data_IF_961239416688
#
_entry.id   IF_961239416688
#
_cell.length_a   1.000
_cell.length_b   1.000
_cell.length_c   1.000
_cell.angle_alpha   90.00
_cell.angle_beta   90.00
_cell.angle_gamma   90.00
#
_symmetry.space_group_name_H-M   'P 1'
#
loop_
_entity.id
_entity.type
_entity.pdbx_description
1 polymer ?
#
# COMPACT_ATOMS: atom_id res chain seq x y z
N UNK A 1 43.26 7.03 -30.66
CA UNK A 1 43.29 7.74 -29.09
C UNK A 1 41.75 8.21 -28.85
N UNK A 2 41.46 7.88 -27.87
CA UNK A 2 40.70 8.18 -26.82
C UNK A 2 40.94 9.58 -26.16
N UNK A 3 39.66 10.67 -26.36
CA UNK A 3 40.46 11.64 -26.06
C UNK A 3 40.58 11.54 -24.58
N UNK A 4 41.39 12.63 -23.59
CA UNK A 4 41.23 12.53 -22.38
C UNK A 4 40.19 13.32 -21.49
N UNK A 5 39.49 13.55 -22.04
CA UNK A 5 37.81 14.04 -22.00
C UNK A 5 36.59 12.66 -22.09
N UNK A 6 36.92 12.10 -22.95
CA UNK A 6 35.87 11.07 -22.46
C UNK A 6 35.62 9.91 -21.38
N UNK A 7 37.38 10.12 -21.41
CA UNK A 7 38.23 9.16 -20.01
C UNK A 7 37.54 9.85 -18.80
N UNK A 8 37.55 11.11 -18.33
CA UNK A 8 37.20 11.81 -17.51
C UNK A 8 35.46 12.00 -17.04
N UNK A 9 35.05 11.78 -18.71
CA UNK A 9 33.56 11.51 -18.21
C UNK A 9 32.93 10.45 -18.13
N UNK A 10 33.50 9.54 -18.44
CA UNK A 10 32.96 7.90 -18.38
C UNK A 10 33.87 7.98 -16.28
N UNK A 11 34.66 8.25 -16.57
CA UNK A 11 35.06 8.10 -15.13
C UNK A 11 34.30 8.79 -13.78
N UNK A 12 33.52 9.99 -14.28
CA UNK A 12 32.63 10.60 -13.48
C UNK A 12 30.97 10.07 -13.46
N UNK A 13 30.61 9.74 -15.09
CA UNK A 13 29.41 8.56 -14.77
C UNK A 13 29.74 7.52 -13.88
N UNK A 14 30.71 7.11 -13.88
CA UNK A 14 30.75 5.72 -13.22
C UNK A 14 30.97 5.71 -11.53
N UNK A 15 31.64 6.98 -11.21
CA UNK A 15 31.38 7.64 -9.79
C UNK A 15 30.27 7.96 -9.35
N UNK A 16 29.21 8.40 -10.48
CA UNK A 16 28.11 9.30 -10.12
C UNK A 16 26.91 7.69 -10.14
N UNK A 17 27.27 7.04 -10.58
CA UNK A 17 26.64 5.62 -10.48
C UNK A 17 27.01 5.05 -9.29
N UNK A 18 28.52 5.09 -8.37
CA UNK A 18 28.86 4.24 -7.72
C UNK A 18 28.19 5.04 -6.22
N UNK A 19 28.22 6.31 -6.15
CA UNK A 19 27.59 7.09 -5.06
C UNK A 19 26.36 7.36 -5.49
N UNK A 20 25.32 7.13 -5.87
CA UNK A 20 23.95 6.72 -6.15
C UNK A 20 23.79 5.04 -5.66
N UNK A 21 24.64 4.12 -5.85
CA UNK A 21 24.73 3.03 -5.34
C UNK A 21 24.79 2.31 -4.02
N UNK A 22 25.47 3.47 -3.02
CA UNK A 22 25.98 3.92 -1.91
C UNK A 22 24.91 4.13 -1.31
N UNK A 23 24.42 5.39 -1.81
CA UNK A 23 22.68 6.07 -1.58
C UNK A 23 21.82 5.24 -1.17
N UNK A 24 21.70 4.59 -2.26
CA UNK A 24 20.18 3.23 -2.28
C UNK A 24 20.65 2.28 -1.42
N UNK A 25 21.66 2.21 -0.91
CA UNK A 25 22.16 1.05 0.50
C UNK A 25 21.76 1.50 1.85
N UNK A 26 22.33 2.96 1.65
CA UNK A 26 22.31 3.73 2.58
C UNK A 26 21.01 3.65 3.01
N UNK A 27 20.21 4.39 2.40
CA UNK A 27 18.70 4.58 2.20
C UNK A 27 17.92 3.09 2.92
N UNK A 28 18.19 1.91 2.04
CA UNK A 28 17.84 0.78 2.95
C UNK A 28 18.43 0.49 4.55
N UNK A 29 19.62 0.64 5.03
CA UNK A 29 19.86 0.80 6.21
C UNK A 29 19.14 1.42 6.91
N UNK A 30 18.35 3.18 6.25
CA UNK A 30 18.15 3.97 7.26
C UNK A 30 16.34 3.54 7.38
N UNK A 31 16.03 3.15 6.27
CA UNK A 31 14.60 2.74 6.27
C UNK A 31 14.52 1.40 7.39
N UNK A 32 15.58 0.52 7.40
CA UNK A 32 15.38 -0.62 8.39
C UNK A 32 15.33 -0.40 9.95
N UNK A 33 16.36 1.26 10.49
CA UNK A 33 16.23 1.49 11.25
C UNK A 33 15.26 2.41 11.68
N UNK A 34 14.50 2.95 10.63
CA UNK A 34 13.46 3.87 10.78
C UNK A 34 12.56 3.48 11.50
N UNK A 35 12.01 1.76 10.68
CA UNK A 35 11.30 0.95 10.88
C UNK A 35 11.60 0.06 12.72
N UNK A 36 12.87 0.05 12.97
CA UNK A 36 13.46 -0.46 14.02
C UNK A 36 12.72 0.28 15.68
N UNK A 37 12.62 1.73 15.08
CA UNK A 37 12.98 2.74 16.04
C UNK A 37 11.49 2.66 16.04
N UNK A 38 10.79 2.57 15.31
CA UNK A 38 9.45 3.28 15.41
C UNK A 38 7.99 1.81 15.15
N UNK A 39 8.54 0.61 15.30
CA UNK A 39 7.61 -0.25 15.50
C UNK A 39 6.22 -0.54 16.80
N UNK A 40 6.64 0.08 17.49
CA UNK A 40 6.32 0.23 18.49
C UNK A 40 4.91 1.32 18.62
N UNK A 41 5.42 2.54 18.02
CA UNK A 41 4.06 3.48 17.06
C UNK A 41 3.20 3.16 15.96
N UNK A 42 3.55 1.88 15.32
CA UNK A 42 3.44 1.24 14.29
C UNK A 42 2.24 0.33 14.64
N UNK A 43 2.28 -0.23 15.79
CA UNK A 43 1.20 -1.39 16.50
C UNK A 43 0.69 -0.70 17.18
N UNK A 44 0.70 0.16 17.75
CA UNK A 44 -0.35 1.34 18.54
C UNK A 44 -1.48 1.84 17.65
N UNK A 45 -0.34 2.60 16.50
CA UNK A 45 -1.64 3.21 15.06
C UNK A 45 -2.52 1.81 14.31
N UNK A 46 -1.99 0.82 14.25
CA UNK A 46 -2.72 -0.46 13.70
C UNK A 46 -3.95 -1.21 14.64
N UNK A 47 -3.57 -1.46 16.25
CA UNK A 47 -4.09 -1.74 17.26
C UNK A 47 -5.41 -0.58 17.44
N UNK A 48 -5.53 0.63 17.01
CA UNK A 48 -6.21 1.68 17.99
C UNK A 48 -7.02 1.89 16.42
N UNK A 49 -6.88 1.65 14.89
CA UNK A 49 -6.91 1.83 13.76
C UNK A 49 -8.24 0.06 13.45
N UNK A 50 -7.77 -0.55 14.05
CA UNK A 50 -8.54 -2.46 14.45
C UNK A 50 -10.18 -1.64 15.53
N UNK A 51 -9.42 -1.12 16.54
CA UNK A 51 -10.45 -0.73 17.66
C UNK A 51 -11.69 -0.03 16.85
N UNK A 52 -11.53 1.27 15.98
CA UNK A 52 -11.97 2.41 15.18
C UNK A 52 -12.55 1.32 14.61
N UNK A 53 -12.24 0.75 13.49
CA UNK A 53 -12.90 -0.49 12.88
C UNK A 53 -13.96 -0.83 13.20
N UNK A 54 -13.58 -2.10 14.74
CA UNK A 54 -14.54 -2.57 15.04
C UNK A 54 -15.82 -1.97 15.70
N UNK A 55 -15.06 -0.47 16.29
CA UNK A 55 -16.74 0.40 16.81
C UNK A 55 -17.17 0.69 15.72
N UNK A 56 -16.86 1.16 14.74
CA UNK A 56 -17.63 1.10 13.31
C UNK A 56 -18.22 0.29 12.78
N UNK A 57 -17.81 -0.60 12.79
CA UNK A 57 -18.44 -2.37 12.58
C UNK A 57 -19.77 -2.68 12.95
N UNK A 58 -19.76 -2.28 15.05
CA UNK A 58 -20.64 -2.19 15.77
C UNK A 58 -21.68 -1.17 15.62
N UNK A 59 -21.38 0.33 15.28
CA UNK A 59 -22.21 1.19 15.16
C UNK A 59 -23.11 1.41 13.87
N UNK A 60 -22.22 0.75 12.71
CA UNK A 60 -23.43 0.14 11.85
C UNK A 60 -24.65 -0.85 11.92
N UNK A 61 -24.35 -1.28 12.93
CA UNK A 61 -25.56 -2.49 13.85
C UNK A 61 -26.53 -2.03 13.99
N UNK A 62 -26.36 -1.14 14.95
CA UNK A 62 -27.65 -0.28 15.60
C UNK A 62 -28.00 0.85 15.34
N UNK A 63 -27.25 1.48 14.56
CA UNK A 63 -27.36 2.86 13.76
C UNK A 63 -27.73 3.17 12.70
N UNK A 64 -27.45 2.61 11.35
CA UNK A 64 -26.96 2.37 10.08
C UNK A 64 -27.48 3.16 9.64
N UNK A 65 -28.78 3.67 9.89
CA UNK A 65 -29.50 4.87 9.13
C UNK A 65 -28.86 5.98 9.55
N UNK A 66 -29.74 6.19 11.38
CA UNK A 66 -28.67 7.41 11.75
C UNK A 66 -27.49 7.89 11.77
N UNK A 67 -26.60 6.95 11.27
CA UNK A 67 -25.17 7.08 11.11
C UNK A 67 -25.33 7.67 9.29
N UNK A 68 -25.76 6.88 8.43
CA UNK A 68 -25.75 7.46 7.22
C UNK A 68 -25.82 9.02 7.07
N UNK A 69 -27.52 9.35 7.78
CA UNK A 69 -27.32 10.65 8.12
C UNK A 69 -26.41 11.55 9.38
N UNK A 70 -25.92 11.67 10.63
CA UNK A 70 -25.21 12.38 10.56
C UNK A 70 -24.00 12.30 10.22
N UNK A 71 -23.56 10.99 9.26
CA UNK A 71 -22.25 11.16 8.42
C UNK A 71 -22.44 12.64 7.36
N UNK A 72 -23.73 12.59 6.66
CA UNK A 72 -24.25 13.56 5.27
C UNK A 72 -24.83 14.77 5.94
N UNK A 73 -25.33 14.99 7.21
CA UNK A 73 -25.06 16.22 7.28
C UNK A 73 -23.86 16.76 8.31
N UNK A 74 -23.20 16.43 8.80
CA UNK A 74 -22.00 16.31 9.28
C UNK A 74 -20.99 16.91 8.66
N UNK A 75 -21.16 15.97 7.13
CA UNK A 75 -20.24 16.57 6.38
C UNK A 75 -20.58 17.80 5.59
N UNK A 76 -21.88 18.52 5.57
CA UNK A 76 -22.37 20.04 5.52
C UNK A 76 -22.09 20.56 6.18
N UNK A 77 -22.25 20.11 7.65
CA UNK A 77 -21.71 20.91 8.59
C UNK A 77 -20.39 21.55 9.28
N UNK A 78 -19.22 20.55 8.68
CA UNK A 78 -18.33 20.72 8.50
C UNK A 78 -17.49 21.76 7.30
N UNK A 79 -17.95 21.60 6.23
CA UNK A 79 -17.87 22.86 5.11
C UNK A 79 -18.52 23.76 5.24
N UNK A 80 -19.78 24.04 5.92
CA UNK A 80 -20.49 25.42 6.15
C UNK A 80 -19.91 25.41 7.22
N UNK A 81 -19.08 25.57 8.35
CA UNK A 81 -18.14 25.25 9.09
C UNK A 81 -17.26 26.25 8.59
N UNK A 82 -16.51 25.38 7.55
CA UNK A 82 -15.23 26.26 6.98
C UNK A 82 -15.65 26.81 6.07
N UNK A 83 -16.72 27.10 5.36
CA UNK A 83 -17.16 28.51 4.77
C UNK A 83 -17.03 29.95 5.92
N UNK A 84 -18.15 29.51 7.57
CA UNK A 84 -17.61 30.90 8.34
C UNK A 84 -16.69 30.72 8.68
N UNK A 85 -15.57 29.91 8.87
CA UNK A 85 -13.86 30.76 9.36
C UNK A 85 -13.17 31.02 8.31
N UNK A 86 -13.17 30.52 7.08
CA UNK A 86 -12.66 31.34 5.91
C UNK A 86 -13.65 33.20 6.00
N UNK A 87 -14.55 33.35 5.91
CA UNK A 87 -15.51 34.62 6.12
C UNK A 87 -14.83 35.47 7.35
N UNK A 88 -14.64 34.46 8.56
CA UNK A 88 -14.23 35.55 9.58
C UNK A 88 -12.57 35.77 9.46
N UNK A 89 -11.52 34.88 8.96
CA UNK A 89 -10.80 34.95 8.99
C UNK A 89 -10.04 36.29 7.56
N UNK A 90 -11.03 35.95 6.64
CA UNK A 90 -11.11 37.07 5.69
C UNK A 90 -11.64 38.36 6.38
N UNK A 91 -12.71 39.03 6.97
CA UNK A 91 -12.53 39.93 7.99
C UNK A 91 -11.64 40.47 8.78
N UNK A 92 -11.51 38.97 9.35
CA UNK A 92 -9.82 39.40 10.38
C UNK A 92 -8.97 40.61 9.31
N UNK A 93 -8.50 39.64 8.32
CA UNK A 93 -7.61 40.64 7.32
C UNK A 93 -7.87 41.50 6.37
N UNK A 94 -8.92 42.03 6.46
CA UNK A 94 -9.29 42.95 5.92
C UNK A 94 -8.83 44.60 5.86
N UNK A 95 -8.15 44.56 7.15
CA UNK A 95 -7.64 45.76 7.12
C UNK A 95 -5.87 45.61 6.65
N UNK A 96 -5.51 44.46 6.18
CA UNK A 96 -4.33 44.14 6.18
C UNK A 96 -3.66 44.77 4.43
N UNK A 97 -2.88 45.51 4.42
CA UNK A 97 -2.70 45.96 3.21
C UNK A 97 -1.39 44.79 2.23
N UNK A 98 -1.16 43.59 2.61
CA UNK A 98 0.01 42.82 2.28
C UNK A 98 -1.26 41.91 0.80
N UNK A 99 -0.73 42.00 -0.19
CA UNK A 99 -0.99 41.53 -1.41
C UNK A 99 -0.30 39.79 -2.06
N UNK A 100 -1.05 39.29 -2.15
CA UNK A 100 -0.22 37.83 -3.24
C UNK A 100 0.84 38.28 -3.99
N UNK A 101 0.66 38.81 -5.07
CA UNK A 101 1.70 39.79 -5.84
C UNK A 101 3.04 40.37 -5.32
N UNK A 102 2.89 40.43 -4.20
CA UNK A 102 4.10 41.14 -3.31
C UNK A 102 5.07 39.97 -2.16
N UNK A 103 3.94 38.52 -2.71
CA UNK A 103 5.12 37.84 -1.72
C UNK A 103 5.81 37.19 -2.84
N UNK A 104 7.11 36.69 -2.24
CA UNK A 104 8.14 35.82 -3.21
C UNK A 104 8.04 34.50 -2.92
N UNK A 105 8.09 33.44 -3.32
CA UNK A 105 7.74 32.25 -3.60
C UNK A 105 8.68 31.61 -2.15
N UNK A 106 7.31 31.29 -1.19
CA UNK A 106 8.08 30.91 -0.25
C UNK A 106 7.94 29.56 0.37
N UNK A 107 8.43 28.68 1.60
CA UNK A 107 7.88 27.11 1.73
C UNK A 107 7.02 27.02 2.40
N UNK A 108 7.26 28.09 3.69
CA UNK A 108 6.59 28.66 4.57
C UNK A 108 5.10 28.60 4.14
N UNK A 109 4.57 27.74 4.74
CA UNK A 109 2.90 28.13 4.55
C UNK A 109 2.38 29.05 5.12
N UNK A 110 2.49 29.83 6.31
CA UNK A 110 1.99 30.77 7.38
C UNK A 110 1.41 31.81 6.70
N UNK A 111 2.92 32.48 6.24
CA UNK A 111 2.79 33.16 4.89
C UNK A 111 1.97 33.40 4.02
N UNK A 112 1.38 32.51 3.37
CA UNK A 112 0.20 32.92 2.36
C UNK A 112 -0.89 32.70 3.44
N UNK A 113 -1.47 32.11 4.46
CA UNK A 113 -2.42 32.32 5.30
C UNK A 113 -2.43 33.90 6.37
N UNK A 114 -1.71 34.54 5.88
CA UNK A 114 -1.91 35.94 7.02
C UNK A 114 -2.23 36.61 5.17
N UNK A 115 -2.52 36.17 4.62
CA UNK A 115 -2.96 37.16 3.13
C UNK A 115 -4.61 36.99 2.91
N UNK A 116 -5.19 38.11 2.75
CA UNK A 116 -6.93 38.21 2.57
C UNK A 116 -7.42 37.28 1.44
N UNK A 117 -7.03 37.65 0.38
CA UNK A 117 -7.06 37.06 -1.21
C UNK A 117 -6.95 35.54 -0.71
N UNK A 118 -5.84 34.67 -0.05
CA UNK A 118 -6.12 33.69 0.05
C UNK A 118 -7.26 32.76 0.88
N UNK A 119 -7.61 33.55 1.61
CA UNK A 119 -8.82 32.99 2.34
C UNK A 119 -10.06 33.71 1.58
N UNK A 120 -9.97 34.70 0.59
CA UNK A 120 -11.44 34.52 -0.55
C UNK A 120 -10.94 33.65 -1.33
N UNK A 121 -9.52 33.42 -1.75
CA UNK A 121 -9.91 32.09 -2.40
C UNK A 121 -10.36 30.55 -2.10
N UNK A 122 -10.38 30.42 -0.70
CA UNK A 122 -10.52 29.10 -0.17
C UNK A 122 -11.88 29.41 0.20
N UNK A 123 -12.46 30.20 0.64
CA UNK A 123 -14.31 30.88 0.45
C UNK A 123 -14.85 29.88 -0.65
N UNK A 124 -14.33 30.68 -1.83
CA UNK A 124 -14.78 30.50 -2.89
C UNK A 124 -14.93 29.23 -3.73
N UNK A 125 -13.84 28.10 -3.40
CA UNK A 125 -13.51 26.78 -3.41
C UNK A 125 -14.40 26.23 -2.80
N UNK A 126 -15.02 26.68 -1.32
CA UNK A 126 -15.55 25.43 -0.55
C UNK A 126 -17.40 26.52 -0.44
N UNK A 127 -17.55 27.39 -1.15
CA UNK A 127 -18.34 27.36 -1.45
C UNK A 127 -19.09 26.64 -3.01
N UNK A 128 -18.18 26.47 -4.33
CA UNK A 128 -18.67 25.81 -4.59
C UNK A 128 -18.58 24.10 -4.45
N UNK A 129 -17.91 24.04 -4.17
CA UNK A 129 -18.03 22.35 -3.44
C UNK A 129 -19.25 21.92 -2.71
N UNK A 130 -19.15 23.12 -1.84
CA UNK A 130 -20.33 22.62 -0.92
C UNK A 130 -21.46 22.95 -1.80
N UNK A 131 -21.63 23.85 -2.95
CA UNK A 131 -22.96 23.73 -3.45
C UNK A 131 -22.88 22.53 -4.52
N UNK A 132 -21.96 22.08 -4.95
CA UNK A 132 -22.08 20.67 -5.74
C UNK A 132 -22.59 19.31 -5.09
N UNK A 133 -21.73 19.32 -3.62
CA UNK A 133 -22.13 18.14 -3.01
C UNK A 133 -24.17 18.15 -2.35
N UNK A 134 -24.59 19.45 -2.34
CA UNK A 134 -25.96 19.92 -1.67
C UNK A 134 -26.50 19.49 -3.36
N UNK A 135 -26.11 19.79 -4.13
CA UNK A 135 -26.90 19.70 -5.56
C UNK A 135 -26.55 18.33 -5.77
N UNK A 136 -25.78 17.25 -5.85
CA UNK A 136 -25.59 16.01 -6.15
C UNK A 136 -26.42 15.56 -4.37
N UNK A 137 -26.49 15.73 -3.54
CA UNK A 137 -27.27 15.05 -2.27
C UNK A 137 -28.80 14.85 -2.57
N UNK A 138 -29.11 16.06 -3.43
CA UNK A 138 -30.11 16.39 -3.58
C UNK A 138 -31.06 15.38 -5.26
N UNK A 139 -29.88 15.41 -6.22
CA UNK A 139 -30.33 14.89 -7.43
C UNK A 139 -30.33 13.72 -6.99
N UNK A 140 -30.02 12.74 -5.94
CA UNK A 140 -29.42 11.46 -5.61
C UNK A 140 -30.75 10.88 -4.38
N UNK A 141 -31.22 12.20 -3.75
CA UNK A 141 -31.92 11.44 -2.79
C UNK A 141 -32.91 10.18 -3.00
N UNK A 142 -33.69 10.02 -4.15
CA UNK A 142 -34.38 9.52 -4.42
C UNK A 142 -33.83 7.55 -4.35
N UNK A 143 -32.28 7.72 -4.88
CA UNK A 143 -31.22 6.88 -5.04
C UNK A 143 -30.44 5.81 -3.46
N UNK A 144 -30.68 7.59 -3.02
CA UNK A 144 -30.01 7.46 -1.72
C UNK A 144 -31.04 6.48 -0.59
N UNK A 145 -32.24 6.56 -0.71
CA UNK A 145 -33.61 6.21 0.22
C UNK A 145 -33.42 4.74 -0.42
N UNK A 146 -33.36 4.08 -1.66
CA UNK A 146 -33.28 2.81 -1.79
C UNK A 146 -31.94 2.22 -0.83
N UNK A 147 -30.78 3.06 -1.26
CA UNK A 147 -29.39 2.46 -0.31
C UNK A 147 -29.27 2.56 1.20
N UNK A 148 -30.16 3.04 1.83
CA UNK A 148 -30.98 3.47 2.77
C UNK A 148 -31.47 2.12 3.42
N UNK A 149 -32.33 1.84 2.84
CA UNK A 149 -32.87 0.45 2.99
C UNK A 149 -32.01 -0.68 2.94
N UNK A 150 -31.43 -0.76 1.79
CA UNK A 150 -30.41 -1.91 1.71
C UNK A 150 -30.05 -1.98 2.89
N UNK A 151 -29.06 -0.97 3.45
CA UNK A 151 -28.19 -0.87 4.38
C UNK A 151 -28.83 -1.01 5.64
N UNK A 152 -30.18 -1.03 5.64
CA UNK A 152 -31.42 -1.57 6.70
C UNK A 152 -31.46 -2.85 6.86
N UNK A 153 -31.78 -3.76 5.83
CA UNK A 153 -31.75 -5.06 5.56
C UNK A 153 -30.33 -5.52 5.68
N UNK A 154 -29.20 -5.13 4.96
CA UNK A 154 -28.12 -5.72 5.52
C UNK A 154 -27.51 -5.90 7.29
N UNK A 155 -28.10 -4.83 7.88
CA UNK A 155 -28.01 -4.84 9.18
C UNK A 155 -28.47 -5.39 9.70
N UNK A 156 -29.95 -5.75 9.60
CA UNK A 156 -30.67 -7.05 9.95
C UNK A 156 -30.18 -8.30 9.83
N UNK A 157 -29.34 -8.53 8.84
CA UNK A 157 -28.76 -10.32 8.25
C UNK A 157 -28.00 -10.13 9.01
N UNK A 158 -26.99 -9.21 9.01
CA UNK A 158 -25.41 -8.93 10.19
C UNK A 158 -25.79 -9.67 11.38
N UNK A 159 -27.44 -9.29 12.27
CA UNK A 159 -27.44 -9.30 13.45
C UNK A 159 -28.32 -10.94 13.74
N UNK A 160 -28.05 -11.77 12.98
CA UNK A 160 -28.40 -13.35 12.79
C UNK A 160 -27.39 -13.44 12.34
N UNK A 161 -26.11 -13.46 11.71
CA UNK A 161 -25.06 -13.95 11.73
C UNK A 161 -24.11 -12.89 12.34
N UNK A 162 -23.92 -12.87 13.71
CA UNK A 162 -22.87 -11.92 14.47
C UNK A 162 -21.39 -12.30 14.25
N UNK A 163 -21.23 -13.54 13.90
CA UNK A 163 -19.68 -14.03 14.08
C UNK A 163 -18.75 -13.66 12.37
N UNK A 164 -20.22 -13.13 11.54
CA UNK A 164 -19.36 -12.22 10.34
C UNK A 164 -18.70 -10.78 10.43
N UNK A 165 -18.89 -10.39 11.77
CA UNK A 165 -18.02 -9.00 12.35
C UNK A 165 -16.97 -8.97 12.31
N UNK A 166 -16.73 -10.34 13.10
CA UNK A 166 -14.91 -10.96 13.39
C UNK A 166 -14.72 -11.10 12.16
N UNK A 167 -15.05 -11.48 10.88
CA UNK A 167 -14.38 -12.15 9.60
C UNK A 167 -13.01 -11.21 9.56
N UNK A 168 -13.61 -9.56 9.09
CA UNK A 168 -12.28 -8.74 9.04
C UNK A 168 -11.12 -8.70 9.42
N UNK A 169 -11.22 -8.89 11.08
CA UNK A 169 -10.29 -9.23 12.17
C UNK A 169 -9.15 -10.51 11.71
N UNK A 170 -10.07 -11.14 11.27
CA UNK A 170 -9.36 -12.66 10.43
C UNK A 170 -8.78 -12.46 9.15
N UNK A 171 -9.34 -11.52 8.64
CA UNK A 171 -9.10 -11.44 7.01
C UNK A 171 -7.76 -10.44 7.53
N UNK A 172 -7.43 -9.34 8.15
CA UNK A 172 -6.28 -9.09 8.84
C UNK A 172 -5.41 -9.70 9.04
N UNK A 173 -5.58 -10.03 10.30
CA UNK A 173 -4.49 -11.34 10.96
C UNK A 173 -3.62 -12.52 9.70
N UNK A 174 -4.34 -12.72 8.80
CA UNK A 174 -4.08 -13.67 7.26
C UNK A 174 -3.17 -12.18 6.42
N UNK A 175 -3.65 -11.47 6.62
CA UNK A 175 -3.10 -10.42 5.43
C UNK A 175 -1.79 -9.73 6.41
N UNK A 176 -1.45 -9.97 7.55
CA UNK A 176 -0.30 -9.98 8.63
C UNK A 176 0.55 -10.93 8.23
N UNK A 177 -0.12 -12.36 8.67
CA UNK A 177 1.00 -13.32 8.23
C UNK A 177 1.54 -13.39 6.57
N UNK A 178 0.75 -13.03 5.66
CA UNK A 178 1.30 -13.13 4.14
C UNK A 178 2.32 -12.00 3.71
N UNK A 179 2.19 -10.40 4.71
CA UNK A 179 3.31 -9.42 5.03
C UNK A 179 4.90 -10.34 5.93
N UNK A 180 4.08 -10.59 6.69
CA UNK A 180 5.26 -11.49 7.33
C UNK A 180 6.17 -12.87 6.69
N UNK A 181 5.55 -13.94 6.36
CA UNK A 181 5.69 -14.49 5.12
C UNK A 181 6.86 -13.46 4.17
N UNK A 182 6.25 -12.90 3.56
CA UNK A 182 7.23 -12.07 2.40
C UNK A 182 8.56 -11.28 2.68
N UNK A 183 8.13 -10.69 4.35
CA UNK A 183 9.04 -10.14 4.43
C UNK A 183 10.25 -10.88 5.06
N UNK A 184 9.96 -12.21 5.49
CA UNK A 184 10.94 -12.58 5.75
C UNK A 184 12.10 -13.35 4.45
N UNK A 185 11.13 -14.05 3.51
CA UNK A 185 11.32 -14.46 2.69
C UNK A 185 12.54 -13.56 1.83
N UNK A 186 11.89 -12.36 1.77
CA UNK A 186 12.68 -11.48 0.90
C UNK A 186 13.87 -10.99 1.67
N UNK A 187 14.13 -11.22 3.44
CA UNK A 187 15.47 -10.88 4.00
C UNK A 187 16.68 -12.32 3.73
N UNK A 188 15.64 -13.56 3.92
CA UNK A 188 16.61 -14.61 3.29
C UNK A 188 17.08 -14.78 2.13
N UNK A 189 16.33 -14.24 1.66
CA UNK A 189 16.88 -14.41 -0.19
C UNK A 189 18.12 -12.93 -0.24
N UNK A 190 18.04 -11.60 0.70
CA UNK A 190 19.13 -10.73 0.52
C UNK A 190 20.41 -11.45 1.38
N UNK A 191 19.92 -12.29 2.33
CA UNK A 191 21.02 -12.88 3.67
C UNK A 191 21.65 -14.17 2.97
N UNK A 192 21.15 -14.94 2.15
CA UNK A 192 21.48 -16.05 1.41
C UNK A 192 22.98 -16.38 1.53
N UNK A 193 23.75 -15.28 1.02
CA UNK A 193 25.07 -15.70 1.16
C UNK A 193 26.09 -15.89 2.12
N UNK A 194 27.34 -16.40 2.08
CA UNK A 194 28.58 -16.32 2.87
C UNK A 194 28.73 -14.65 3.01
N UNK A 195 28.88 -14.04 4.34
CA UNK A 195 29.17 -12.83 4.98
C UNK A 195 30.55 -12.47 4.61
N UNK A 196 30.99 -11.58 3.48
CA UNK A 196 32.52 -11.50 3.32
C UNK A 196 32.51 -10.53 4.21
N UNK A 197 33.81 -10.43 5.09
CA UNK A 197 34.16 -8.93 6.06
C UNK A 197 35.75 -8.85 5.23
N UNK A 198 36.14 -7.64 5.26
CA UNK A 198 37.23 -7.17 4.79
C UNK A 198 38.01 -6.15 5.56
N UNK A 199 39.66 -6.23 5.92
CA UNK A 199 40.04 -5.26 6.57
C UNK A 199 40.36 -3.72 6.03
N UNK A 200 39.97 -2.82 6.62
CA UNK A 200 39.38 -1.30 6.64
C UNK A 200 40.58 -0.82 8.04
N UNK A 201 40.75 0.42 7.45
CA UNK A 201 41.50 1.29 8.56
C UNK A 201 40.52 2.45 8.95
N UNK A 202 40.77 2.96 10.24
CA UNK A 202 39.49 3.58 10.38
C UNK A 202 40.01 5.18 10.63
N UNK A 203 41.27 5.28 10.01
CA UNK A 203 42.12 6.43 10.98
C UNK A 203 42.15 7.52 9.49
N UNK A 204 41.88 9.28 10.05
CA UNK A 204 42.08 9.65 9.19
C UNK A 204 43.31 10.05 8.40
N UNK A 205 43.25 10.02 6.95
CA UNK A 205 45.08 10.00 5.67
C UNK A 205 46.20 10.52 6.11
N UNK A 206 46.16 11.53 7.53
CA UNK A 206 47.30 11.98 7.67
C UNK A 206 48.21 10.96 8.69
N UNK A 207 47.96 9.87 8.86
CA UNK A 207 49.45 8.59 9.96
C UNK A 207 49.56 7.79 8.52
N UNK A 208 50.74 8.54 8.25
CA UNK A 208 51.58 7.90 7.12
C UNK A 208 51.81 6.40 6.83
N UNK A 209 51.11 5.52 7.81
CA UNK A 209 51.24 4.20 7.25
C UNK A 209 50.14 3.10 7.34
N UNK A 210 49.03 3.74 7.27
CA UNK A 210 47.53 2.98 6.94
C UNK A 210 47.42 2.82 5.56
N UNK A 211 47.90 3.67 4.17
CA UNK A 211 47.83 4.14 3.35
C UNK A 211 47.56 2.60 2.09
N UNK A 212 48.60 1.77 2.68
CA UNK A 212 48.87 0.42 2.40
C UNK A 212 47.72 -0.63 1.97
N UNK A 213 46.41 -0.28 3.34
CA UNK A 213 45.18 -0.99 3.57
C UNK A 213 44.18 -0.69 2.49
N UNK A 214 44.16 -1.03 1.28
CA UNK A 214 43.21 -0.72 -0.01
C UNK A 214 41.69 -1.42 0.19
N UNK A 215 41.87 -1.80 1.49
CA UNK A 215 40.38 -2.68 1.75
C UNK A 215 39.52 -4.37 0.34
N UNK A 216 40.59 -4.70 0.08
CA UNK A 216 40.71 -5.66 -0.52
C UNK A 216 41.07 -6.97 0.22
N UNK A 217 41.21 -7.28 1.52
CA UNK A 217 42.13 -7.99 1.81
C UNK A 217 41.21 -8.61 2.98
N UNK A 218 40.68 -10.20 2.55
CA UNK A 218 39.28 -10.87 3.57
C UNK A 218 39.92 -10.81 4.47
N UNK A 219 39.04 -10.80 5.80
CA UNK A 219 39.37 -11.29 7.24
C UNK A 219 38.05 -12.02 7.77
N UNK A 220 38.44 -13.07 8.99
CA UNK A 220 37.30 -14.00 9.48
C UNK A 220 37.37 -13.07 10.50
N UNK A 221 36.06 -12.29 11.60
CA UNK A 221 35.97 -11.32 12.81
C UNK A 221 36.38 -12.38 13.84
N UNK A 222 36.11 -13.42 13.54
CA UNK A 222 36.63 -14.59 15.07
C UNK A 222 38.07 -14.99 15.25
N UNK A 223 39.05 -14.58 14.60
CA UNK A 223 40.39 -14.93 14.24
C UNK A 223 40.78 -13.75 13.78
N UNK A 224 40.24 -12.37 13.52
CA UNK A 224 41.25 -11.07 13.74
C UNK A 224 41.94 -10.69 15.03
N UNK A 225 43.90 -10.67 14.25
CA UNK A 225 44.29 -9.52 15.30
C UNK A 225 44.62 -8.42 14.59
N UNK A 226 44.24 -7.47 15.20
CA UNK A 226 45.16 -6.24 15.14
C UNK A 226 46.67 -5.95 15.19
N UNK A 227 47.06 -7.31 15.86
CA UNK A 227 48.93 -7.33 15.86
C UNK A 227 49.70 -7.73 14.65
N UNK A 228 48.83 -8.11 14.02
CA UNK A 228 49.22 -8.29 12.74
C UNK A 228 49.78 -7.23 11.58
N UNK A 229 49.00 -5.80 12.05
CA UNK A 229 49.40 -4.83 11.30
C UNK A 229 50.07 -3.96 12.26
N UNK A 230 51.41 -4.23 12.60
CA UNK A 230 52.06 -3.15 13.07
C UNK A 230 52.73 -2.25 13.13
N UNK A 231 52.31 -1.54 11.68
CA UNK A 231 52.07 -0.37 11.16
C UNK A 231 50.87 0.51 11.23
N UNK A 232 49.75 0.12 11.25
CA UNK A 232 48.36 0.62 11.56
C UNK A 232 47.67 -0.09 12.57
N UNK A 233 47.81 0.40 14.00
CA UNK A 233 46.90 0.42 14.93
C UNK A 233 45.34 -0.18 14.59
N UNK A 234 44.76 1.03 13.99
CA UNK A 234 43.50 1.74 13.56
C UNK A 234 42.58 0.41 12.97
N UNK A 235 43.18 -0.78 12.24
CA UNK A 235 42.50 -1.63 11.23
C UNK A 235 41.20 -2.30 12.42
N UNK A 236 40.45 -2.54 11.40
CA UNK A 236 39.26 -3.46 11.78
C UNK A 236 38.67 -3.81 10.85
N UNK A 237 38.29 -5.21 11.16
CA UNK A 237 37.83 -6.45 9.80
C UNK A 237 36.25 -6.00 10.22
N UNK A 238 35.68 -5.07 9.16
CA UNK A 238 34.02 -5.07 8.74
C UNK A 238 33.26 -5.95 7.92
N UNK A 239 32.14 -5.89 8.21
CA UNK A 239 31.15 -6.42 7.30
C UNK A 239 31.71 -5.89 5.73
N UNK A 240 31.37 -6.37 4.75
CA UNK A 240 31.42 -5.72 3.36
C UNK A 240 30.04 -6.31 2.58
N UNK A 241 30.19 -7.11 2.62
CA UNK A 241 28.43 -7.65 1.86
C UNK A 241 28.72 -9.07 1.85
N UNK A 242 27.43 -9.62 1.63
CA UNK A 242 27.24 -11.15 1.48
C UNK A 242 27.65 -11.89 0.17
N UNK A 243 28.84 -12.79 -0.11
CA UNK A 243 28.86 -13.05 -1.26
C UNK A 243 27.86 -13.45 -2.09
N UNK A 244 28.05 -13.17 -3.66
CA UNK A 244 26.99 -13.16 -4.10
C UNK A 244 27.67 -14.61 -5.61
N UNK A 245 28.43 -15.05 -5.53
CA UNK A 245 29.56 -16.34 -6.61
C UNK A 245 28.07 -17.29 -6.98
N UNK A 246 27.35 -17.67 -5.23
CA UNK A 246 26.23 -18.86 -5.79
C UNK A 246 25.42 -18.56 -6.83
N UNK A 247 24.30 -19.88 -7.10
CA UNK A 247 23.66 -19.95 -7.75
C UNK A 247 21.76 -18.90 -7.77
N UNK A 248 21.89 -19.15 -6.21
CA UNK A 248 20.51 -18.13 -5.82
C UNK A 248 20.69 -16.71 -6.06
N UNK A 249 22.64 -16.28 -5.78
CA UNK A 249 22.62 -15.15 -5.00
C UNK A 249 22.63 -14.38 -6.54
N UNK A 250 23.36 -15.05 -7.37
CA UNK A 250 23.25 -14.64 -9.46
C UNK A 250 22.08 -14.38 -9.77
N UNK A 251 20.69 -14.88 -9.48
CA UNK A 251 19.56 -15.31 -9.63
C UNK A 251 18.40 -14.41 -8.62
N UNK A 252 19.30 -13.31 -7.47
CA UNK A 252 18.66 -12.84 -6.69
C UNK A 252 18.05 -11.79 -7.09
N UNK A 253 17.60 -11.30 -7.89
CA UNK A 253 16.43 -10.24 -8.48
C UNK A 253 15.20 -10.97 -9.15
N UNK A 254 15.66 -12.14 -9.95
CA UNK A 254 14.65 -12.92 -10.25
C UNK A 254 13.83 -13.32 -8.77
N UNK A 255 13.90 -13.90 -8.31
CA UNK A 255 13.69 -14.49 -6.94
C UNK A 255 12.84 -13.71 -6.14
N UNK A 256 13.53 -12.49 -5.93
CA UNK A 256 13.07 -11.34 -5.38
C UNK A 256 11.82 -10.80 -6.15
N UNK A 257 11.57 -10.60 -7.61
CA UNK A 257 10.52 -10.96 -8.52
C UNK A 257 9.13 -11.58 -8.16
N UNK A 258 9.78 -12.79 -8.25
CA UNK A 258 8.59 -14.35 -7.80
C UNK A 258 8.40 -14.12 -6.39
N UNK A 259 8.92 -13.63 -5.48
CA UNK A 259 8.35 -13.51 -4.29
C UNK A 259 7.47 -12.14 -4.33
N UNK A 260 7.73 -11.07 -4.60
CA UNK A 260 6.83 -9.67 -5.30
C UNK A 260 5.23 -10.45 -5.67
N UNK A 261 5.42 -11.01 -6.72
CA UNK A 261 4.54 -11.83 -7.21
C UNK A 261 3.69 -13.05 -6.62
N UNK A 262 4.24 -13.35 -5.46
CA UNK A 262 4.04 -14.70 -4.83
C UNK A 262 3.17 -13.92 -3.36
N UNK A 263 3.73 -13.09 -3.16
CA UNK A 263 3.29 -12.10 -1.90
C UNK A 263 1.62 -11.70 -2.60
N UNK A 264 1.67 -11.08 -3.40
CA UNK A 264 0.31 -10.14 -4.58
C UNK A 264 -0.63 -11.06 -4.74
N UNK A 265 -0.38 -12.34 -4.99
CA UNK A 265 -1.31 -13.95 -5.12
C UNK A 265 -1.77 -13.96 -3.96
N UNK A 266 -0.95 -14.14 -2.77
CA UNK A 266 -1.69 -14.35 -1.47
C UNK A 266 -2.28 -13.41 -0.65
N UNK A 267 -2.11 -12.46 -1.27
CA UNK A 267 -3.20 -11.20 -0.52
C UNK A 267 -4.80 -11.17 -1.37
N UNK A 268 -4.11 -11.17 -2.66
CA UNK A 268 -5.55 -11.65 -3.48
C UNK A 268 -6.35 -12.35 -2.99
N UNK A 269 -5.61 -14.05 -2.59
CA UNK A 269 -6.04 -15.28 -2.39
C UNK A 269 -6.93 -14.82 -1.20
N UNK A 270 -6.20 -14.37 -0.40
CA UNK A 270 -7.00 -14.22 1.02
C UNK A 270 -8.29 -13.17 0.90
N UNK A 271 -8.37 -12.40 0.47
CA UNK A 271 -9.27 -11.35 -0.24
C UNK A 271 -10.36 -11.82 -0.44
N UNK A 272 -9.99 -13.50 -1.85
CA UNK A 272 -11.16 -13.91 -2.26
C UNK A 272 -11.53 -15.11 -1.90
N UNK A 273 -10.87 -15.82 -0.82
CA UNK A 273 -11.52 -16.48 0.47
C UNK A 273 -12.46 -15.74 1.50
N UNK A 274 -12.51 -14.37 1.76
CA UNK A 274 -12.94 -13.85 2.10
C UNK A 274 -14.51 -13.40 1.76
N UNK A 275 -14.20 -13.19 0.36
CA UNK A 275 -15.48 -12.73 -0.44
C UNK A 275 -16.00 -13.67 -0.44
N UNK A 276 -16.27 -15.28 -0.69
CA UNK A 276 -16.46 -16.25 -1.31
C UNK A 276 -16.74 -16.86 0.51
N UNK A 277 -16.18 -17.11 1.14
CA UNK A 277 -16.60 -16.87 2.59
C UNK A 277 -18.08 -16.20 3.28
N UNK A 278 -17.95 -15.20 2.73
CA UNK A 278 -18.94 -14.33 3.54
C UNK A 278 -20.09 -14.41 2.72
N UNK A 279 -19.76 -14.86 1.07
CA UNK A 279 -21.45 -14.42 0.28
C UNK A 279 -21.94 -16.07 1.06
N UNK A 280 -21.18 -17.20 0.98
CA UNK A 280 -21.48 -18.66 1.17
C UNK A 280 -22.42 -18.33 2.57
N UNK A 281 -21.83 -17.59 3.72
CA UNK A 281 -22.74 -17.21 4.91
C UNK A 281 -23.69 -16.88 4.51
N UNK A 282 -23.91 -15.36 4.23
CA UNK A 282 -25.27 -14.54 3.73
C UNK A 282 -26.48 -15.62 2.77
N UNK A 283 -25.79 -16.02 1.93
CA UNK A 283 -26.36 -17.25 1.21
C UNK A 283 -26.87 -18.13 1.89
N UNK A 284 -26.54 -18.66 3.18
CA UNK A 284 -27.43 -19.43 4.16
C UNK A 284 -28.40 -18.89 4.73
N UNK A 285 -28.25 -17.83 4.93
CA UNK A 285 -29.38 -16.95 5.62
C UNK A 285 -30.93 -16.15 4.74
N UNK A 286 -30.53 -15.99 3.07
CA UNK A 286 -30.91 -15.59 2.61
C UNK A 286 -32.24 -17.03 1.77
N UNK A 287 -31.29 -18.20 1.53
CA UNK A 287 -32.22 -19.32 1.50
C UNK A 287 -32.72 -19.91 2.68
N UNK A 288 -32.61 -19.92 4.01
CA UNK A 288 -33.20 -20.55 4.56
C UNK A 288 -34.74 -19.90 5.05
N UNK A 289 -35.84 -21.07 4.71
CA UNK A 289 -36.99 -20.72 4.74
C UNK A 289 -37.49 -20.41 5.79
N UNK A 290 -37.38 -21.30 7.51
CA UNK A 290 -37.53 -20.68 8.79
C UNK A 290 -36.43 -20.29 9.38
N UNK A 291 -36.70 -18.54 9.70
CA UNK A 291 -35.52 -18.07 10.45
C UNK A 291 -35.77 -17.48 11.73
N UNK A 292 -34.80 -18.07 12.66
CA UNK A 292 -34.06 -18.50 12.92
C UNK A 292 -33.36 -19.92 12.77
N UNK A 293 -34.65 -20.88 12.91
CA UNK A 293 -34.37 -21.85 13.38
C UNK A 293 -33.18 -23.10 12.29
N UNK A 294 -33.68 -22.81 11.36
CA UNK A 294 -32.95 -23.23 9.92
C UNK A 294 -30.98 -22.28 10.02
N UNK A 295 -30.81 -21.88 10.71
CA UNK A 295 -29.50 -20.76 10.75
C UNK A 295 -28.71 -21.36 11.65
N UNK A 296 -27.76 -22.04 11.71
CA UNK A 296 -26.68 -22.80 12.39
C UNK A 296 -25.73 -21.56 12.70
N UNK A 297 -25.70 -21.57 14.17
CA UNK A 297 -24.44 -20.54 14.83
C UNK A 297 -23.33 -20.35 14.25
N UNK A 298 -23.09 -21.55 13.63
CA UNK A 298 -21.64 -21.63 13.09
C UNK A 298 -21.42 -21.49 11.62
N UNK A 299 -22.61 -20.92 10.94
CA UNK A 299 -22.45 -20.84 9.72
C UNK A 299 -21.27 -20.42 8.49
N UNK A 300 -20.60 -19.55 9.61
CA UNK A 300 -19.43 -18.39 9.34
C UNK A 300 -18.28 -19.63 9.16
N UNK A 301 -17.69 -20.86 10.00
CA UNK A 301 -17.11 -21.20 10.11
C UNK A 301 -16.81 -22.51 9.20
N UNK A 302 -18.42 -23.40 9.29
CA UNK A 302 -18.93 -24.02 7.94
C UNK A 302 -18.61 -23.68 6.80
N UNK A 303 -19.26 -22.38 6.36
CA UNK A 303 -18.88 -21.73 4.91
C UNK A 303 -17.25 -21.46 4.61
N UNK A 304 -16.69 -21.19 5.60
CA UNK A 304 -15.04 -21.28 5.56
C UNK A 304 -14.66 -22.18 4.91
N UNK A 305 -14.77 -23.32 6.01
CA UNK A 305 -13.99 -24.85 5.44
C UNK A 305 -14.59 -25.52 4.61
N UNK A 306 -16.58 -24.77 4.00
CA UNK A 306 -16.56 -25.74 2.69
C UNK A 306 -15.93 -24.89 1.44
N UNK A 307 -15.25 -23.31 1.72
CA UNK A 307 -15.07 -22.90 0.57
C UNK A 307 -13.26 -23.29 0.68
N UNK A 308 -12.57 -23.55 1.72
CA UNK A 308 -11.36 -24.10 2.08
C UNK A 308 -11.07 -25.74 1.03
N UNK A 309 -12.28 -26.30 1.38
CA UNK A 309 -12.30 -27.81 0.94
C UNK A 309 -12.45 -27.99 -0.57
N UNK A 310 -13.49 -27.24 -1.10
CA UNK A 310 -14.34 -27.27 -2.17
C UNK A 310 -14.12 -25.91 -3.97
N UNK A 311 -13.41 -24.71 -2.69
CA UNK A 311 -13.07 -23.80 -4.21
C UNK A 311 -11.94 -23.21 -4.51
N UNK A 312 -10.88 -23.74 -3.01
CA UNK A 312 -9.82 -23.31 -3.58
C UNK A 312 -9.10 -22.95 -4.47
N UNK A 313 -9.34 -24.30 -5.69
CA UNK A 313 -8.65 -23.78 -6.96
C UNK A 313 -9.23 -22.68 -7.62
N UNK A 314 -11.01 -22.46 -7.55
CA UNK A 314 -11.24 -21.57 -8.09
C UNK A 314 -10.81 -20.45 -7.79
N UNK A 315 -11.00 -19.78 -6.52
CA UNK A 315 -10.18 -18.64 -5.49
C UNK A 315 -8.56 -18.34 -6.12
N UNK A 316 -7.74 -19.49 -6.03
CA UNK A 316 -6.72 -19.27 -6.38
C UNK A 316 -6.39 -19.07 -7.67
N UNK A 317 -6.88 -19.60 -8.70
CA UNK A 317 -6.93 -19.38 -10.52
C UNK A 317 -7.53 -17.27 -10.41
N UNK A 318 -8.50 -17.24 -9.89
CA UNK A 318 -9.33 -16.15 -9.65
C UNK A 318 -8.11 -14.99 -9.60
N UNK A 319 -7.67 -15.23 -8.55
CA UNK A 319 -6.66 -14.20 -7.35
C UNK A 319 -5.49 -14.42 -8.42
N UNK A 320 -4.95 -15.42 -9.16
CA UNK A 320 -3.75 -15.15 -9.48
C UNK A 320 -4.16 -14.65 -10.87
N UNK A 321 -4.94 -14.57 -11.67
CA UNK A 321 -5.27 -13.49 -12.79
C UNK A 321 -5.56 -12.28 -12.49
N UNK A 322 -6.03 -11.74 -11.70
CA UNK A 322 -5.80 -10.40 -10.73
C UNK A 322 -4.49 -9.61 -10.54
N UNK A 323 -3.93 -10.88 -9.78
CA UNK A 323 -2.41 -10.41 -9.79
C UNK A 323 -1.50 -10.36 -10.98
N UNK A 324 -1.55 -11.20 -11.75
CA UNK A 324 -0.57 -10.52 -13.47
C UNK A 324 -1.29 -9.35 -13.75
N UNK A 325 -2.51 -8.42 -13.83
CA UNK A 325 -2.62 -7.60 -14.23
C UNK A 325 -2.41 -6.43 -13.11
N UNK A 326 -2.39 -6.64 -11.61
CA UNK A 326 -1.34 -5.57 -11.17
C UNK A 326 0.16 -5.77 -11.25
N UNK A 327 0.52 -7.08 -11.21
CA UNK A 327 1.79 -7.02 -12.15
C UNK A 327 2.42 -5.93 -12.57
N UNK A 328 1.34 -5.84 -13.92
CA UNK A 328 1.39 -5.50 -15.09
C UNK A 328 1.63 -3.55 -14.91
N UNK A 329 0.33 -3.51 -14.12
CA UNK A 329 0.68 -1.83 -13.44
C UNK A 329 1.76 -1.46 -12.75
N UNK A 330 2.15 -2.07 -12.17
CA UNK A 330 3.22 -2.03 -10.92
C UNK A 330 4.54 -2.25 -12.13
N UNK A 331 4.74 -2.58 -13.11
CA UNK A 331 5.52 -2.48 -14.10
C UNK A 331 5.99 -1.31 -14.45
N UNK A 332 4.40 -0.93 -15.54
CA UNK A 332 4.29 0.17 -16.03
C UNK A 332 4.45 1.64 -15.27
N UNK A 333 4.03 1.39 -13.78
CA UNK A 333 4.30 2.72 -13.22
C UNK A 333 5.86 2.47 -12.52
N UNK A 334 6.11 1.61 -12.36
CA UNK A 334 8.00 1.73 -12.51
C UNK A 334 8.82 2.47 -13.50
N UNK A 335 8.66 2.05 -14.59
CA UNK A 335 9.04 2.35 -16.00
C UNK A 335 8.67 3.63 -16.02
N UNK A 336 7.32 4.36 -15.76
CA UNK A 336 7.18 5.84 -15.98
C UNK A 336 7.80 6.43 -14.94
N UNK A 337 7.76 6.24 -13.77
CA UNK A 337 8.88 6.95 -12.59
C UNK A 337 10.48 6.69 -13.25
N UNK A 338 10.78 5.63 -14.08
CA UNK A 338 12.57 5.51 -14.22
C UNK A 338 12.64 6.50 -15.65
N UNK A 339 11.61 6.25 -16.32
CA UNK A 339 11.90 7.42 -18.05
C UNK A 339 11.46 8.87 -17.89
N UNK A 340 11.07 9.30 -16.54
CA UNK A 340 10.02 10.27 -16.91
C UNK A 340 10.88 11.96 -16.68
N UNK A 341 12.32 11.63 -16.54
CA UNK A 341 13.54 12.78 -17.15
C UNK A 341 13.50 12.47 -18.51
N UNK A 342 13.66 11.50 -19.33
CA UNK A 342 13.92 11.25 -21.06
C UNK A 342 12.96 11.13 -21.81
N UNK A 343 11.76 11.12 -21.52
CA UNK A 343 10.15 10.61 -22.17
C UNK A 343 10.11 12.20 -23.18
N UNK A 344 9.58 11.48 -24.38
CA UNK A 344 9.32 12.59 -25.49
C UNK A 344 7.90 12.68 -24.94
N UNK A 345 6.88 13.62 -25.99
CA UNK A 345 5.42 14.50 -25.41
C UNK A 345 4.83 12.55 -25.87
N UNK A 346 4.88 12.06 -27.29
CA UNK A 346 4.58 11.00 -27.40
C UNK A 346 5.04 9.74 -25.99
N UNK A 347 5.93 9.91 -25.68
CA UNK A 347 6.04 8.74 -24.80
C UNK A 347 5.40 8.71 -23.82
N UNK A 348 5.07 10.36 -23.16
CA UNK A 348 4.06 10.57 -22.16
C UNK A 348 2.66 10.53 -22.16
N UNK A 349 2.35 10.36 -23.38
CA UNK A 349 0.76 10.18 -23.79
C UNK A 349 0.66 8.72 -23.61
N UNK A 350 1.52 8.05 -24.33
CA UNK A 350 1.17 6.53 -24.40
C UNK A 350 1.52 5.84 -22.88
N UNK A 351 2.28 6.30 -21.81
CA UNK A 351 2.26 5.63 -20.67
C UNK A 351 0.59 6.12 -19.77
N UNK A 352 0.23 7.51 -20.16
CA UNK A 352 -0.73 8.14 -19.73
C UNK A 352 -2.15 7.22 -19.85
N UNK A 353 -2.26 6.89 -21.13
CA UNK A 353 -2.93 6.07 -22.01
C UNK A 353 -3.42 4.61 -20.85
N UNK A 354 -1.96 4.14 -21.39
CA UNK A 354 -2.06 2.60 -20.64
C UNK A 354 -2.12 2.33 -19.50
N UNK A 355 -1.44 3.51 -18.66
CA UNK A 355 -2.04 3.45 -17.18
C UNK A 355 -3.49 3.96 -16.97
N UNK A 356 -4.32 4.55 -17.81
CA UNK A 356 -6.11 4.37 -17.73
C UNK A 356 -6.30 2.79 -18.17
N UNK A 357 -6.04 2.74 -19.18
CA UNK A 357 -6.39 1.14 -19.80
C UNK A 357 -6.48 -0.33 -18.79
N UNK A 358 -5.34 -0.23 -18.04
CA UNK A 358 -4.83 -1.07 -17.19
C UNK A 358 -5.48 -1.01 -15.50
N UNK A 359 -5.81 0.37 -15.53
CA UNK A 359 -6.25 0.69 -13.98
C UNK A 359 -7.79 0.60 -14.36
N UNK A 360 -8.44 0.63 -15.36
CA UNK A 360 -10.01 0.49 -15.83
C UNK A 360 -10.14 -1.27 -15.70
N UNK A 361 -9.16 -1.95 -16.52
CA UNK A 361 -9.24 -3.38 -16.58
C UNK A 361 -9.02 -4.24 -15.19
N UNK A 362 -8.34 -3.61 -14.54
CA UNK A 362 -8.00 -3.96 -13.04
C UNK A 362 -9.35 -3.95 -12.20
N UNK A 363 -10.12 -2.73 -12.58
CA UNK A 363 -11.22 -2.28 -11.72
C UNK A 363 -12.34 -3.43 -12.59
N UNK A 364 -12.16 -3.56 -13.74
CA UNK A 364 -13.39 -4.58 -14.12
C UNK A 364 -13.42 -5.97 -13.45
N UNK A 365 -12.07 -6.57 -13.71
CA UNK A 365 -11.51 -7.88 -13.49
C UNK A 365 -11.71 -7.85 -11.91
N UNK A 366 -11.36 -7.12 -10.76
CA UNK A 366 -11.84 -7.00 -9.33
C UNK A 366 -13.40 -7.31 -9.24
N UNK A 367 -14.19 -6.26 -10.48
CA UNK A 367 -15.79 -6.40 -10.14
C UNK A 367 -16.23 -7.98 -10.32
N UNK A 368 -15.49 -8.38 -11.65
CA UNK A 368 -16.08 -9.86 -12.03
C UNK A 368 -15.64 -11.06 -11.15
N UNK A 369 -14.16 -10.93 -9.98
CA UNK A 369 -13.69 -11.58 -9.80
C UNK A 369 -14.96 -11.55 -8.26
N UNK A 370 -15.30 -10.90 -7.74
CA UNK A 370 -16.42 -10.58 -6.72
C UNK A 370 -17.12 -11.19 -7.06
N UNK A 371 -18.24 -11.25 -8.00
CA UNK A 371 -19.41 -11.53 -8.89
C UNK A 371 -19.37 -12.84 -9.18
N UNK A 372 -18.08 -13.46 -9.29
CA UNK A 372 -18.26 -14.89 -9.56
C UNK A 372 -18.07 -15.42 -8.35
N UNK A 373 -16.87 -14.86 -7.17
CA UNK A 373 -17.10 -15.83 -5.72
C UNK A 373 -18.21 -15.94 -5.23
N UNK A 374 -19.24 -14.70 -5.51
CA UNK A 374 -20.33 -14.99 -4.89
C UNK A 374 -21.05 -15.91 -5.82
N UNK A 375 -21.13 -16.21 -6.87
CA UNK A 375 -21.92 -16.97 -7.76
C UNK A 375 -21.44 -18.73 -7.62
N UNK A 376 -19.84 -18.65 -7.19
CA UNK A 376 -19.65 -20.03 -6.60
C UNK A 376 -19.88 -20.33 -5.53
N UNK A 377 -19.89 -19.62 -4.46
CA UNK A 377 -20.61 -19.69 -3.39
C UNK A 377 -21.82 -20.32 -3.09
N UNK A 378 -22.89 -19.90 -3.87
CA UNK A 378 -24.38 -19.89 -4.11
C UNK A 378 -24.48 -21.19 -4.69
N UNK A 379 -23.98 -21.49 -6.16
CA UNK A 379 -24.63 -22.60 -6.83
C UNK A 379 -23.50 -23.75 -6.55
N UNK A 380 -21.95 -23.68 -6.14
CA UNK A 380 -20.91 -24.76 -6.15
C UNK A 380 -20.15 -24.82 -7.65
N UNK A 381 -20.22 -24.09 -8.25
CA UNK A 381 -20.00 -23.95 -9.74
C UNK A 381 -18.21 -23.60 -9.74
N UNK A 382 -18.03 -24.02 -11.26
CA UNK A 382 -16.30 -23.68 -11.03
C UNK A 382 -16.17 -22.32 -11.83
N UNK A 383 -14.97 -21.63 -11.49
CA UNK A 383 -14.44 -20.25 -11.86
C UNK A 383 -15.37 -19.85 -13.35
N UNK A 384 -14.91 -20.56 -14.11
CA UNK A 384 -15.23 -19.72 -15.61
C UNK A 384 -16.98 -20.01 -16.06
N UNK A 385 -17.25 -20.96 -15.27
CA UNK A 385 -18.71 -21.26 -15.64
C UNK A 385 -19.97 -19.70 -14.87
N UNK A 386 -19.23 -19.93 -13.30
CA UNK A 386 -19.67 -18.95 -12.34
C UNK A 386 -19.48 -17.04 -12.89
N UNK A 387 -18.44 -17.02 -13.52
CA UNK A 387 -18.04 -15.68 -13.93
C UNK A 387 -18.85 -15.66 -15.18
N UNK A 388 -19.45 -16.50 -16.23
CA UNK A 388 -20.27 -16.82 -17.35
C UNK A 388 -21.21 -16.18 -16.95
N UNK A 389 -22.08 -16.84 -15.91
CA UNK A 389 -23.41 -16.29 -15.60
C UNK A 389 -23.73 -14.84 -14.98
N UNK A 390 -22.85 -14.28 -14.13
CA UNK A 390 -22.88 -13.55 -14.04
C UNK A 390 -22.73 -12.09 -14.96
N UNK A 391 -22.13 -12.57 -16.33
CA UNK A 391 -21.91 -11.67 -17.54
C UNK A 391 -23.22 -11.84 -18.36
N UNK A 392 -24.13 -12.75 -18.00
CA UNK A 392 -25.15 -12.81 -19.30
C UNK A 392 -27.00 -12.27 -18.12
N UNK A 393 -26.31 -11.77 -17.05
CA UNK A 393 -27.70 -11.60 -16.64
C UNK A 393 -27.54 -10.13 -16.38
#
# INVERSE_FOLDING_TARGET
MASVNETVNSIRSAMGSLISGFNRKAVGVRVFEDFASSWYWILLGLTLALLVSVVFLLLLRYLAIVLVWILMVGLLVVGGYGIWHCYSEYYHFSTSKLKFGDLSFNTNISVYLQVKETWLAFLIILCVWESILILVLSCLRRRLSVAVALMEESSRVVGYLMSTLLYPLFTFVLLVVCVAYWGMTSLYLVTSGAPLYRVVSLSDPSVDKCSLINGSETCKPQTFNSSAYPYCPSVRCIFFRYDDTGLFQQNLVYLQVFNIFAFLWCVNFVIALGQCTLAGTFASYYWAFSKPAEISPFALSQCFIRTLQYHVGSLAFGALLLTCFQLVRLVLEYLNHRTRGSQSACGRFLFNCLRCCFWCLEYFLKILNRNAYIMIAIYGESFCVSAKMHTVC
#
